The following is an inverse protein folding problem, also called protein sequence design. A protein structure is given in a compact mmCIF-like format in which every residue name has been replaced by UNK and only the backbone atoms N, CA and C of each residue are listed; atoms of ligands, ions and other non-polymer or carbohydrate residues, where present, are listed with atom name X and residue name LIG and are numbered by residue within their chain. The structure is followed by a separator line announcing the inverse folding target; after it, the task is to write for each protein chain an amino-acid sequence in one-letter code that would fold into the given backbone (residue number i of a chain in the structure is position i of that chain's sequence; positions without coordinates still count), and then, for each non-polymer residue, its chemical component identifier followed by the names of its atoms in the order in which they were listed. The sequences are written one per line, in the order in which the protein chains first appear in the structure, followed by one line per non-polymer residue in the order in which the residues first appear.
data_IF_873675002731
#
_entry.id   IF_873675002731
#
_cell.length_a   1.000
_cell.length_b   1.000
_cell.length_c   1.000
_cell.angle_alpha   90.00
_cell.angle_beta   90.00
_cell.angle_gamma   90.00
#
_symmetry.space_group_name_H-M   'P 1'
#
loop_
_entity.id
_entity.type
_entity.pdbx_description
1 polymer ?
#
# COMPACT_ATOMS: atom_id res chain seq x y z
N UNK A 1 4.63 16.87 -7.41
CA UNK A 1 6.17 17.87 -7.72
C UNK A 1 6.46 18.35 -6.16
N UNK A 2 6.93 17.72 -5.56
CA UNK A 2 8.42 18.59 -4.41
C UNK A 2 9.25 18.82 -5.20
N UNK A 3 9.50 20.03 -5.88
CA UNK A 3 10.47 20.70 -5.89
C UNK A 3 11.27 20.71 -4.95
N UNK A 4 12.21 20.43 -4.45
CA UNK A 4 12.80 21.32 -3.13
C UNK A 4 13.67 22.40 -3.93
N UNK A 5 13.07 23.54 -3.04
CA UNK A 5 13.34 24.77 -3.28
C UNK A 5 14.85 24.84 -3.66
N UNK A 6 15.02 25.54 -4.96
CA UNK A 6 16.42 25.73 -6.00
C UNK A 6 17.25 26.73 -4.41
N UNK A 7 16.45 27.25 -3.30
CA UNK A 7 17.26 27.85 -2.42
C UNK A 7 18.20 26.66 -1.22
N UNK A 8 17.24 25.72 -1.17
CA UNK A 8 17.57 24.54 -0.25
C UNK A 8 18.81 23.64 -1.12
N UNK A 9 18.74 23.79 -2.23
CA UNK A 9 19.98 23.05 -2.60
C UNK A 9 20.99 23.88 -2.80
N UNK A 10 20.98 25.16 -2.62
CA UNK A 10 22.51 26.35 -2.69
C UNK A 10 22.84 26.35 -1.13
N UNK A 11 21.78 26.19 -0.20
CA UNK A 11 22.49 26.09 1.05
C UNK A 11 23.20 24.70 1.45
N UNK A 12 23.53 23.61 0.74
CA UNK A 12 23.82 22.20 0.73
C UNK A 12 25.21 22.66 0.25
N UNK A 13 25.22 23.36 -1.06
CA UNK A 13 26.38 23.36 -1.94
C UNK A 13 27.90 24.62 -1.28
N UNK A 14 26.65 25.41 -0.61
CA UNK A 14 27.89 26.90 0.11
C UNK A 14 28.50 25.94 1.42
N UNK A 15 28.57 24.93 1.57
CA UNK A 15 29.04 24.73 2.99
C UNK A 15 30.38 24.83 3.78
N UNK A 16 30.41 25.22 4.44
CA UNK A 16 32.25 25.57 5.30
C UNK A 16 32.72 24.01 5.35
N UNK A 17 34.19 23.72 4.66
CA UNK A 17 34.18 22.54 4.91
C UNK A 17 34.94 22.19 6.24
N UNK A 18 34.57 22.81 7.43
CA UNK A 18 35.34 22.07 9.06
C UNK A 18 34.25 22.49 9.56
N UNK A 19 33.51 20.83 9.91
CA UNK A 19 33.07 20.12 11.08
C UNK A 19 33.85 18.48 10.64
N UNK A 20 34.47 18.22 11.80
CA UNK A 20 34.39 16.79 11.88
C UNK A 20 33.30 15.88 11.76
N UNK A 21 33.92 15.06 10.54
CA UNK A 21 32.50 14.23 9.96
C UNK A 21 31.81 13.52 10.77
N UNK A 22 30.89 13.76 11.59
CA UNK A 22 30.18 12.83 12.38
C UNK A 22 30.15 11.64 11.82
N UNK A 23 30.53 10.01 12.00
CA UNK A 23 30.10 9.25 11.37
C UNK A 23 28.78 8.82 11.05
N UNK A 24 28.40 8.74 10.17
CA UNK A 24 26.87 8.83 10.43
C UNK A 24 25.94 7.07 10.51
N UNK A 25 25.15 6.80 11.15
CA UNK A 25 24.89 5.15 10.63
C UNK A 25 25.05 4.45 9.07
N UNK A 26 25.27 3.59 9.76
CA UNK A 26 25.00 2.20 8.33
C UNK A 26 23.67 2.21 8.21
N UNK A 27 22.92 3.41 7.24
CA UNK A 27 21.64 2.71 7.12
C UNK A 27 21.22 0.98 6.25
N UNK A 28 22.27 0.58 6.10
CA UNK A 28 22.06 -0.42 5.28
C UNK A 28 21.71 -1.85 6.43
N UNK A 29 22.56 -1.42 7.50
CA UNK A 29 21.94 -2.14 8.71
C UNK A 29 21.00 -2.31 9.10
N UNK A 30 20.75 -0.87 9.33
CA UNK A 30 19.02 -0.21 10.10
C UNK A 30 18.16 -0.90 9.07
N UNK A 31 17.87 -0.53 7.75
CA UNK A 31 17.10 -1.07 7.11
C UNK A 31 16.92 -2.99 6.95
N UNK A 32 18.27 -3.55 7.64
CA UNK A 32 17.96 -4.91 7.97
C UNK A 32 17.39 -5.12 9.24
N UNK A 33 17.34 -4.27 9.73
CA UNK A 33 16.59 -4.25 11.32
C UNK A 33 14.73 -4.29 11.56
N UNK A 34 14.58 -3.21 10.14
CA UNK A 34 13.50 -3.25 9.51
C UNK A 34 12.71 -3.95 9.29
N UNK A 35 13.60 -4.74 7.74
CA UNK A 35 13.27 -6.17 7.37
C UNK A 35 12.83 -7.27 7.53
N UNK A 36 13.63 -7.50 8.87
CA UNK A 36 13.32 -8.72 9.73
C UNK A 36 12.68 -8.18 11.13
N UNK A 37 11.43 -7.02 11.13
CA UNK A 37 10.67 -7.02 11.93
C UNK A 37 11.07 -6.53 13.31
N UNK A 38 12.67 -5.99 13.43
CA UNK A 38 13.26 -6.03 14.69
C UNK A 38 13.56 -4.56 14.93
N UNK A 39 11.95 -3.52 14.68
CA UNK A 39 12.02 -1.98 15.02
C UNK A 39 12.46 -1.69 16.24
N UNK A 40 12.03 -2.23 17.58
CA UNK A 40 11.96 -2.09 18.88
C UNK A 40 13.91 -2.04 19.01
N UNK A 41 14.63 -3.09 18.90
CA UNK A 41 15.77 -3.40 18.85
C UNK A 41 16.53 -2.55 18.25
N UNK A 42 16.31 -1.80 17.02
CA UNK A 42 16.84 -0.80 15.91
C UNK A 42 16.49 0.49 16.92
N UNK A 43 14.77 0.63 17.34
CA UNK A 43 14.74 1.82 17.67
C UNK A 43 16.11 2.06 19.49
N UNK A 44 16.30 0.82 19.84
CA UNK A 44 17.01 1.19 21.10
C UNK A 44 18.91 1.58 20.23
N UNK A 45 18.78 0.86 19.35
CA UNK A 45 19.94 1.21 19.31
C UNK A 45 20.14 2.64 18.41
N UNK A 46 19.04 3.30 17.84
CA UNK A 46 19.32 4.55 17.34
C UNK A 46 19.14 5.26 18.83
N UNK A 47 18.95 4.95 19.76
CA UNK A 47 18.70 5.83 20.95
C UNK A 47 20.30 5.87 21.71
N UNK A 48 20.90 4.74 21.54
CA UNK A 48 22.36 4.65 22.17
C UNK A 48 23.21 5.51 21.27
N UNK A 49 23.38 5.51 20.14
CA UNK A 49 24.25 6.61 18.89
C UNK A 49 23.56 7.49 19.33
N UNK A 50 22.07 8.05 19.55
CA UNK A 50 21.85 9.69 19.30
C UNK A 50 22.43 10.24 20.81
N UNK A 51 22.65 9.54 22.37
CA UNK A 51 22.29 9.90 22.89
C UNK A 51 23.85 9.56 23.60
N UNK A 52 24.74 9.04 22.91
CA UNK A 52 26.10 8.68 22.86
C UNK A 52 27.18 10.06 23.42
N UNK A 53 27.78 9.67 24.40
CA UNK A 53 28.61 11.09 24.60
C UNK A 53 29.50 11.62 23.22
N UNK A 54 29.86 11.03 22.46
CA UNK A 54 30.60 11.74 21.41
C UNK A 54 29.81 12.30 20.51
N UNK A 55 28.64 11.69 20.22
CA UNK A 55 27.58 11.94 19.47
C UNK A 55 26.89 13.72 19.83
N UNK A 56 25.75 13.36 20.93
CA UNK A 56 25.23 14.20 21.49
C UNK A 56 25.91 15.94 21.59
N UNK A 57 27.49 15.58 21.81
CA UNK A 57 28.17 16.92 21.59
C UNK A 57 28.35 17.88 20.28
N UNK A 58 28.01 16.97 18.92
CA UNK A 58 28.46 16.81 18.13
C UNK A 58 27.06 16.89 17.27
N UNK A 59 26.28 16.78 17.69
CA UNK A 59 24.87 16.16 17.01
C UNK A 59 24.66 18.42 17.17
N UNK A 60 24.58 19.03 15.91
CA UNK A 60 23.72 20.01 15.93
C UNK A 60 22.62 20.00 14.80
N UNK A 61 21.69 21.34 15.14
CA UNK A 61 20.30 21.08 14.17
C UNK A 61 20.79 20.47 12.87
N UNK A 62 21.71 20.87 11.79
CA UNK A 62 22.07 20.76 10.67
C UNK A 62 22.20 19.13 10.61
N UNK A 63 22.70 18.47 11.19
CA UNK A 63 22.97 17.15 11.55
C UNK A 63 21.67 16.42 11.85
N UNK A 64 21.38 16.72 12.75
CA UNK A 64 19.81 16.16 13.13
C UNK A 64 18.99 16.21 11.76
N UNK A 65 18.45 17.39 11.29
CA UNK A 65 17.76 17.37 9.76
C UNK A 65 18.19 16.43 8.84
N UNK A 66 19.64 16.03 8.63
CA UNK A 66 20.13 15.02 7.69
C UNK A 66 20.37 13.63 8.31
N UNK A 67 20.25 13.47 9.42
CA UNK A 67 19.43 11.94 9.61
C UNK A 67 18.24 12.06 9.57
N UNK A 68 17.14 13.35 10.06
CA UNK A 68 15.60 12.85 9.76
C UNK A 68 15.56 12.49 8.14
N UNK A 69 16.29 13.13 7.28
CA UNK A 69 15.94 12.78 5.89
C UNK A 69 16.60 11.56 5.40
N UNK A 70 17.73 10.92 5.59
CA UNK A 70 17.93 9.92 6.00
C UNK A 70 17.31 8.61 6.47
N UNK A 71 16.78 8.54 7.63
CA UNK A 71 15.93 8.14 8.11
C UNK A 71 14.46 8.03 7.38
N UNK A 72 13.67 9.01 6.71
CA UNK A 72 13.17 9.16 6.02
C UNK A 72 12.91 8.54 4.75
N UNK A 73 14.18 8.43 3.95
CA UNK A 73 14.43 7.62 3.06
C UNK A 73 14.75 6.37 3.24
N UNK A 74 15.28 6.05 4.48
CA UNK A 74 15.11 3.83 4.90
C UNK A 74 13.47 4.28 4.73
N UNK A 75 13.03 4.63 5.72
CA UNK A 75 11.26 4.25 5.83
C UNK A 75 10.83 4.36 4.59
N UNK A 76 10.51 5.21 3.62
CA UNK A 76 9.72 5.58 2.36
C UNK A 76 10.72 3.94 1.59
N UNK A 77 11.71 3.83 0.90
CA UNK A 77 12.37 2.66 0.19
C UNK A 77 11.89 1.43 1.18
N UNK A 78 11.92 0.88 2.82
CA UNK A 78 11.64 -0.35 3.05
C UNK A 78 9.88 -0.39 2.60
N UNK A 79 8.79 0.46 3.06
CA UNK A 79 7.56 0.64 2.87
C UNK A 79 7.05 0.41 1.52
N UNK A 80 8.36 0.64 0.33
CA UNK A 80 7.78 0.63 -1.24
C UNK A 80 7.91 -0.45 -1.68
N UNK A 81 9.12 -1.52 -0.94
CA UNK A 81 9.50 -2.71 -1.37
C UNK A 81 8.47 -3.72 -0.43
N UNK A 82 7.76 -2.91 0.17
CA UNK A 82 6.85 -4.00 0.64
C UNK A 82 5.61 -3.63 -0.22
N UNK A 83 5.47 -2.98 -0.97
CA UNK A 83 4.41 -2.83 -1.58
C UNK A 83 3.61 -1.61 -1.16
N UNK A 84 3.95 -1.17 -0.24
CA UNK A 84 3.27 0.43 0.67
C UNK A 84 3.17 1.64 0.12
N UNK A 85 2.02 2.32 -0.52
CA UNK A 85 2.24 3.14 -0.52
C UNK A 85 2.69 4.25 0.38
N UNK A 86 3.72 4.59 0.45
CA UNK A 86 4.15 5.27 2.19
C UNK A 86 3.78 6.84 2.07
N UNK A 87 3.79 7.39 0.58
CA UNK A 87 3.61 8.96 0.68
C UNK A 87 2.04 8.79 1.07
N UNK A 88 0.97 7.90 0.87
CA UNK A 88 -0.41 8.31 1.23
C UNK A 88 -0.59 7.98 3.29
N UNK A 89 0.22 6.88 3.51
CA UNK A 89 0.22 7.04 5.08
C UNK A 89 0.79 8.12 5.62
N UNK A 90 2.14 8.56 5.42
CA UNK A 90 2.53 9.81 6.15
C UNK A 90 2.07 10.97 6.10
N UNK A 91 1.09 10.99 5.23
CA UNK A 91 0.46 12.49 4.93
C UNK A 91 -0.97 11.46 5.08
N UNK A 92 -1.27 10.68 5.95
CA UNK A 92 -2.91 10.62 6.36
C UNK A 92 -3.11 11.38 7.49
N UNK A 93 -3.70 12.39 7.91
CA UNK A 93 -4.28 13.45 9.01
C UNK A 93 -4.37 12.53 10.09
N UNK A 94 -5.20 11.51 10.00
CA UNK A 94 -5.50 10.48 10.85
C UNK A 94 -4.82 9.82 11.74
N UNK A 95 -3.89 8.85 10.74
CA UNK A 95 -2.83 8.50 11.48
C UNK A 95 -1.56 8.22 11.02
N UNK A 96 -1.35 9.47 10.68
CA UNK A 96 0.16 9.82 9.97
C UNK A 96 1.02 10.93 11.06
N UNK A 97 2.30 10.47 10.85
CA UNK A 97 3.26 10.96 11.29
C UNK A 97 3.48 12.68 10.75
N UNK A 98 2.30 13.62 11.18
CA UNK A 98 1.70 15.06 10.51
C UNK A 98 2.60 16.12 10.64
N UNK A 99 3.96 15.80 10.59
CA UNK A 99 4.97 17.08 11.02
C UNK A 99 6.11 17.03 10.63
N UNK A 100 6.22 17.82 9.51
CA UNK A 100 7.99 18.33 8.89
C UNK A 100 7.70 18.93 9.53
N UNK A 101 7.90 18.95 10.85
CA UNK A 101 8.40 20.04 12.33
C UNK A 101 10.34 20.09 11.84
N UNK A 102 10.69 20.74 11.47
CA UNK A 102 12.66 21.08 11.17
C UNK A 102 12.77 20.85 12.80
N UNK A 103 13.16 19.61 12.85
CA UNK A 103 13.82 19.03 14.38
C UNK A 103 14.89 19.91 14.64
N UNK A 104 15.16 20.46 15.73
CA UNK A 104 15.96 21.52 16.28
C UNK A 104 16.52 21.11 17.23
N UNK A 105 15.88 20.12 18.25
CA UNK A 105 16.97 19.29 19.68
C UNK A 105 17.10 17.90 19.14
N UNK A 106 17.98 17.22 20.39
CA UNK A 106 17.73 16.16 20.17
C UNK A 106 16.02 15.24 20.60
N UNK A 107 15.87 16.01 22.50
CA UNK A 107 14.57 15.65 22.46
C UNK A 107 13.46 14.96 21.61
N UNK A 108 13.21 16.29 20.51
CA UNK A 108 12.58 16.25 18.86
C UNK A 108 12.66 15.33 18.29
N UNK A 109 14.10 15.01 18.08
CA UNK A 109 14.51 14.03 17.41
C UNK A 109 14.24 12.28 17.81
N UNK A 110 14.39 12.21 19.23
CA UNK A 110 13.90 11.17 19.96
C UNK A 110 12.66 10.78 19.82
N UNK A 111 11.51 11.60 20.21
CA UNK A 111 10.28 11.99 20.28
C UNK A 111 9.61 11.83 18.82
N UNK A 112 10.15 12.06 17.36
CA UNK A 112 9.88 11.83 16.17
C UNK A 112 10.26 10.42 16.16
N UNK A 113 11.32 10.15 16.24
CA UNK A 113 11.81 8.48 16.01
C UNK A 113 11.15 7.39 16.90
N UNK A 114 10.57 7.78 17.73
CA UNK A 114 9.75 7.05 18.81
C UNK A 114 8.42 6.79 17.97
N UNK A 115 7.33 7.74 17.45
CA UNK A 115 6.44 8.21 16.92
C UNK A 115 6.52 7.90 15.62
N UNK A 116 7.75 7.82 14.83
CA UNK A 116 7.52 7.19 13.13
C UNK A 116 7.89 5.91 13.13
N UNK A 117 9.05 5.64 13.83
CA UNK A 117 9.46 4.08 14.33
C UNK A 117 7.93 3.17 14.58
N UNK A 118 7.43 3.42 15.48
CA UNK A 118 5.94 3.24 16.28
C UNK A 118 4.73 2.55 14.74
N UNK A 119 4.48 4.41 14.61
CA UNK A 119 3.85 4.16 12.68
C UNK A 119 4.24 2.91 11.91
N UNK A 120 5.73 3.19 11.48
CA UNK A 120 6.35 2.08 10.58
C UNK A 120 6.04 0.67 11.13
N UNK A 121 6.16 0.45 12.14
CA UNK A 121 6.10 -0.87 13.16
C UNK A 121 4.89 -1.49 13.33
N UNK A 122 4.27 -0.58 13.11
CA UNK A 122 2.28 -0.91 13.08
C UNK A 122 1.86 -1.27 11.47
N UNK A 123 2.50 -0.71 10.62
CA UNK A 123 2.43 -0.89 9.25
C UNK A 123 2.84 -2.15 8.54
N UNK A 124 4.43 -2.84 9.08
CA UNK A 124 4.78 -3.82 8.79
C UNK A 124 4.19 -5.11 9.55
N UNK A 125 3.68 -4.93 10.72
CA UNK A 125 2.86 -6.00 11.52
C UNK A 125 1.45 -5.90 10.82
N UNK A 126 1.12 -4.80 10.28
CA UNK A 126 -0.65 -5.97 9.49
C UNK A 126 0.02 -6.27 8.43
N UNK A 127 1.18 -5.69 7.62
CA UNK A 127 1.25 -6.32 6.46
C UNK A 127 2.10 -7.65 6.73
N UNK A 128 2.60 -7.92 8.06
CA UNK A 128 3.10 -9.05 8.14
C UNK A 128 2.15 -10.32 8.66
N UNK A 129 1.58 -9.56 9.71
CA UNK A 129 -0.10 -10.45 10.41
C UNK A 129 -1.01 -10.55 8.76
N UNK A 130 -0.79 -10.32 7.95
CA UNK A 130 -1.40 -10.14 6.56
C UNK A 130 -0.81 -11.96 5.73
N UNK A 131 -1.46 -12.70 6.89
CA UNK A 131 -1.44 -14.04 6.48
C UNK A 131 -2.92 -13.95 5.63
N UNK A 132 -3.42 -12.76 5.22
CA UNK A 132 -4.50 -11.83 4.95
C UNK A 132 -4.60 -10.82 3.54
N UNK A 133 -3.46 -10.20 2.61
CA UNK A 133 -3.33 -9.87 1.39
C UNK A 133 -4.79 -10.36 1.44
N UNK A 134 -4.61 -11.94 0.96
CA UNK A 134 -5.39 -13.04 -0.19
C UNK A 134 -6.76 -12.75 0.31
N UNK A 135 -7.18 -13.14 2.05
CA UNK A 135 -8.03 -12.64 2.90
C UNK A 135 -9.25 -11.34 2.71
N UNK A 136 -8.15 -10.13 3.12
CA UNK A 136 -8.78 -8.73 2.71
C UNK A 136 -8.73 -8.39 1.38
N UNK A 137 -8.16 -8.89 0.17
CA UNK A 137 -8.52 -8.74 -1.20
C UNK A 137 -10.29 -9.56 -1.82
N UNK A 138 -10.34 -10.86 -0.80
CA UNK A 138 -11.49 -11.20 -1.11
C UNK A 138 -12.58 -10.91 -0.74
N UNK A 139 -12.38 -10.21 0.22
CA UNK A 139 -13.28 -9.58 1.06
C UNK A 139 -13.72 -8.59 0.61
N UNK A 140 -13.10 -7.60 0.52
CA UNK A 140 -13.06 -6.30 -0.22
C UNK A 140 -13.82 -6.34 -2.06
N UNK A 141 -13.18 -7.90 -2.15
CA UNK A 141 -14.01 -7.44 -3.49
C UNK A 141 -15.39 -8.24 -3.41
N UNK A 142 -15.75 -9.59 -2.99
CA UNK A 142 -17.00 -9.87 -2.23
C UNK A 142 -18.15 -9.05 -1.70
N UNK A 143 -17.74 -7.98 -1.13
CA UNK A 143 -18.62 -6.67 -0.44
C UNK A 143 -18.62 -5.49 -1.50
N UNK A 144 -18.05 -5.57 -2.43
CA UNK A 144 -17.96 -4.57 -3.12
C UNK A 144 -18.31 -4.76 -5.05
N UNK A 145 -19.24 -5.89 -5.08
CA UNK A 145 -19.07 -6.48 -6.25
C UNK A 145 -20.18 -5.50 -7.29
N UNK A 146 -20.97 -4.77 -6.77
CA UNK A 146 -21.80 -3.80 -7.33
C UNK A 146 -21.21 -2.44 -7.47
N UNK A 147 -20.28 -2.55 -7.43
CA UNK A 147 -19.22 -0.93 -8.35
C UNK A 147 -18.38 -1.36 -9.34
N UNK A 148 -17.79 -0.76 -9.58
CA UNK A 148 -16.82 -0.77 -10.64
C UNK A 148 -15.25 -1.28 -9.76
N UNK A 149 -15.09 -2.44 -9.94
CA UNK A 149 -14.11 -2.74 -9.60
C UNK A 149 -12.84 -2.94 -10.13
N UNK A 150 -11.27 -2.27 -10.17
CA UNK A 150 -10.53 -3.36 -10.66
C UNK A 150 -9.12 -3.36 -10.11
N UNK A 151 -8.18 -3.66 -10.46
CA UNK A 151 -6.81 -3.76 -9.46
C UNK A 151 -6.48 -2.64 -8.87
N UNK A 152 -6.40 -1.22 -8.99
CA UNK A 152 -6.32 -0.29 -8.73
C UNK A 152 -7.19 0.46 -7.67
N UNK A 153 -8.40 0.03 -7.82
CA UNK A 153 -9.33 0.30 -6.85
C UNK A 153 -9.43 -0.79 -5.57
N UNK A 154 -9.00 -1.41 -5.52
CA UNK A 154 -8.67 -2.88 -4.51
C UNK A 154 -7.24 -2.53 -3.70
N UNK A 155 -6.83 -2.28 -4.24
CA UNK A 155 -5.18 -2.18 -4.15
C UNK A 155 -5.22 -0.38 -3.18
N UNK A 156 -5.81 0.39 -3.50
CA UNK A 156 -5.91 1.83 -3.08
C UNK A 156 -6.61 1.24 -1.17
N UNK A 157 -7.71 1.10 -1.90
CA UNK A 157 -8.38 0.44 -0.50
C UNK A 157 -7.94 -0.44 0.20
N UNK A 158 -7.09 -1.02 -0.12
CA UNK A 158 -5.91 -1.90 0.92
C UNK A 158 -4.50 -0.89 1.21
N UNK A 159 -4.51 0.12 0.77
CA UNK A 159 -3.54 1.40 0.81
C UNK A 159 -1.84 0.24 0.30
N UNK A 160 -1.76 -0.41 -0.54
CA UNK A 160 -1.35 -1.15 -1.63
C UNK A 160 -0.92 -0.65 -2.51
N UNK A 161 0.60 -1.11 -3.26
CA UNK A 161 0.82 -0.66 -4.62
C UNK A 161 -0.05 -1.88 -5.57
N UNK A 162 -0.95 -1.25 -6.58
CA UNK A 162 -1.50 -2.31 -7.64
C UNK A 162 -0.36 -3.49 -7.91
N UNK A 163 0.58 -3.52 -8.41
CA UNK A 163 1.19 -4.71 -8.96
C UNK A 163 1.68 -5.21 -7.83
N UNK A 164 2.30 -4.73 -6.79
CA UNK A 164 2.79 -5.68 -5.95
C UNK A 164 1.35 -6.73 -5.39
N UNK A 165 0.31 -5.77 -5.12
CA UNK A 165 -1.03 -6.72 -4.94
C UNK A 165 -1.28 -7.96 -5.87
N UNK A 166 -1.43 -7.35 -7.39
CA UNK A 166 -1.77 -8.80 -8.24
C UNK A 166 -0.83 -9.95 -8.25
N UNK A 167 1.09 -9.18 -8.37
CA UNK A 167 2.13 -10.58 -8.18
C UNK A 167 1.95 -11.17 -6.72
N UNK A 168 1.37 -10.68 -5.25
CA UNK A 168 1.11 -11.03 -4.40
C UNK A 168 -0.34 -12.34 -4.63
N UNK A 169 -1.29 -11.68 -4.89
CA UNK A 169 -2.42 -12.57 -5.28
C UNK A 169 -2.49 -13.80 -6.27
N UNK A 170 -1.80 -13.32 -7.18
CA UNK A 170 -1.48 -14.18 -8.30
C UNK A 170 -0.58 -15.12 -7.71
N UNK A 171 0.29 -15.45 -6.46
CA UNK A 171 1.06 -16.60 -6.19
C UNK A 171 0.55 -16.94 -5.27
N UNK A 172 -0.22 -16.24 -4.84
CA UNK A 172 -1.08 -17.39 -3.67
C UNK A 172 -2.56 -17.93 -4.15
N UNK A 173 -3.23 -17.24 -5.58
CA UNK A 173 -4.71 -17.77 -5.85
C UNK A 173 -4.82 -17.71 -7.04
N UNK A 174 -3.48 -18.18 -7.92
CA UNK A 174 -3.09 -18.93 -9.24
C UNK A 174 -3.63 -18.13 -10.50
N UNK A 175 -4.71 -16.81 -9.82
CA UNK A 175 -4.99 -15.90 -10.90
C UNK A 175 -4.69 -14.52 -10.21
N UNK A 176 -5.10 -13.46 -11.67
CA UNK A 176 -4.35 -11.76 -11.49
C UNK A 176 -6.25 -11.36 -10.21
N UNK A 177 -5.79 -10.47 -9.63
CA UNK A 177 -7.04 -9.41 -9.22
C UNK A 177 -8.00 -9.10 -10.07
N UNK A 178 -7.97 -8.72 -11.29
CA UNK A 178 -8.71 -8.25 -11.88
C UNK A 178 -9.48 -9.94 -12.28
N UNK A 179 -8.97 -10.80 -12.79
CA UNK A 179 -9.09 -12.46 -13.34
C UNK A 179 -10.05 -12.89 -11.78
N UNK A 180 -10.14 -12.19 -10.94
CA UNK A 180 -11.02 -12.99 -9.76
C UNK A 180 -11.87 -12.27 -9.81
N UNK A 181 -11.61 -10.54 -9.85
CA UNK A 181 -13.25 -10.15 -9.55
C UNK A 181 -14.00 -10.33 -10.72
N UNK A 182 -13.62 -10.61 -12.06
CA UNK A 182 -14.38 -10.89 -13.29
C UNK A 182 -15.41 -12.49 -12.95
N UNK A 183 -14.34 -13.26 -12.26
CA UNK A 183 -15.46 -14.70 -12.19
C UNK A 183 -16.12 -14.27 -11.05
N UNK A 184 -15.43 -13.93 -9.75
CA UNK A 184 -17.12 -13.57 -8.88
C UNK A 184 -18.53 -12.73 -9.27
N UNK A 185 -18.04 -11.42 -10.46
CA UNK A 185 -18.69 -11.27 -11.38
C UNK A 185 -19.97 -11.80 -11.85
N UNK A 186 -18.97 -13.08 -12.31
CA UNK A 186 -20.17 -14.10 -13.50
C UNK A 186 -20.52 -14.70 -12.50
N UNK A 187 -20.34 -15.37 -11.62
CA UNK A 187 -20.73 -16.25 -10.50
C UNK A 187 -22.22 -15.10 -9.68
N UNK A 188 -21.67 -14.57 -9.90
CA UNK A 188 -23.00 -13.51 -8.94
C UNK A 188 -23.98 -13.27 -10.10
N UNK A 189 -23.47 -13.27 -11.40
CA UNK A 189 -24.81 -12.79 -12.74
C UNK A 189 -25.61 -13.90 -12.98
N UNK A 190 -24.79 -15.28 -12.79
CA UNK A 190 -25.30 -16.59 -12.56
C UNK A 190 -26.43 -17.07 -11.85
N UNK A 191 -25.89 -16.80 -10.63
CA UNK A 191 -26.94 -17.06 -9.65
C UNK A 191 -28.14 -15.85 -9.63
N UNK A 192 -27.89 -14.20 -9.85
CA UNK A 192 -29.40 -14.02 -9.78
C UNK A 192 -29.77 -13.84 -11.22
N UNK A 193 -29.27 -14.41 -12.47
CA UNK A 193 -29.75 -15.05 -13.80
C UNK A 193 -31.07 -16.16 -13.76
N UNK A 194 -31.20 -16.86 -12.41
CA UNK A 194 -32.14 -18.51 -12.16
C UNK A 194 -33.21 -17.18 -11.90
N UNK A 195 -33.20 -16.28 -11.19
CA UNK A 195 -34.57 -15.37 -10.82
C UNK A 195 -35.36 -14.53 -12.00
N UNK A 196 -36.14 -15.13 -12.25
CA UNK A 196 -37.40 -14.36 -13.89
C UNK A 196 -37.34 -13.09 -13.26
N UNK A 197 -37.82 -12.66 -12.15
CA UNK A 197 -38.10 -11.14 -11.43
C UNK A 197 -37.26 -10.10 -11.73
N UNK A 198 -35.84 -10.54 -11.90
CA UNK A 198 -34.97 -9.33 -11.53
C UNK A 198 -34.27 -9.18 -13.14
N UNK A 199 -34.79 -8.05 -13.93
CA UNK A 199 -34.39 -7.79 -15.32
C UNK A 199 -32.91 -7.57 -15.80
N UNK A 200 -32.17 -8.18 -16.96
CA UNK A 200 -30.71 -8.26 -16.76
C UNK A 200 -30.55 -6.93 -16.95
N UNK A 201 -30.72 -5.75 -17.17
CA UNK A 201 -29.92 -4.57 -16.50
C UNK A 201 -30.24 -4.28 -15.01
N UNK A 202 -30.72 -4.71 -14.43
CA UNK A 202 -30.59 -4.42 -12.51
C UNK A 202 -29.57 -5.43 -12.21
N UNK A 203 -29.48 -7.06 -13.29
CA UNK A 203 -28.45 -7.81 -12.76
C UNK A 203 -26.72 -6.93 -13.38
N UNK A 204 -26.99 -6.13 -14.38
CA UNK A 204 -25.90 -5.99 -14.99
C UNK A 204 -25.16 -4.94 -14.06
N UNK A 205 -26.40 -3.67 -13.63
CA UNK A 205 -25.93 -2.66 -12.29
C UNK A 205 -25.37 -3.30 -11.11
N UNK A 206 -25.96 -4.69 -10.75
CA UNK A 206 -25.53 -5.49 -9.34
C UNK A 206 -24.29 -5.72 -9.25
N UNK A 207 -24.20 -6.37 -10.66
CA UNK A 207 -22.38 -6.70 -11.14
C UNK A 207 -21.72 -5.96 -10.95
N UNK A 208 -21.56 -4.50 -10.92
CA UNK A 208 -20.47 -3.26 -11.18
C UNK A 208 -20.86 -2.60 -12.73
N UNK A 209 -21.80 -2.87 -13.64
CA UNK A 209 -21.79 -2.67 -14.74
C UNK A 209 -22.37 -1.59 -15.08
N UNK A 210 -21.95 -0.26 -15.70
CA UNK A 210 -23.24 0.85 -16.01
C UNK A 210 -23.99 1.04 -17.02
N UNK A 211 -23.04 -0.12 -18.06
CA UNK A 211 -23.79 -0.07 -19.06
C UNK A 211 -24.19 -2.08 -19.81
N UNK A 212 -25.58 -2.41 -19.55
CA UNK A 212 -25.76 -3.19 -20.10
C UNK A 212 -24.90 -3.97 -20.86
N UNK A 213 -24.45 -3.48 -22.64
CA UNK A 213 -24.33 -4.02 -23.88
C UNK A 213 -22.78 -4.68 -23.40
N UNK A 214 -22.25 -4.11 -22.28
CA UNK A 214 -20.76 -4.38 -21.52
C UNK A 214 -20.93 -5.73 -20.66
N UNK A 215 -21.75 -5.24 -20.11
CA UNK A 215 -22.07 -6.67 -19.09
C UNK A 215 -22.32 -7.97 -19.89
N UNK A 216 -23.07 -7.86 -21.22
CA UNK A 216 -23.91 -8.52 -22.10
C UNK A 216 -22.71 -9.64 -22.91
N UNK A 217 -22.37 -8.15 -23.03
CA UNK A 217 -20.39 -8.85 -23.91
C UNK A 217 -19.47 -9.51 -23.14
N UNK A 218 -19.44 -9.20 -21.58
CA UNK A 218 -18.62 -9.49 -20.59
C UNK A 218 -18.84 -11.18 -20.29
N UNK A 219 -20.21 -11.68 -19.92
CA UNK A 219 -21.17 -12.50 -19.74
C UNK A 219 -20.39 -13.89 -20.99
N UNK A 220 -20.80 -13.02 -22.02
CA UNK A 220 -20.90 -14.09 -23.21
C UNK A 220 -19.60 -14.05 -23.59
N UNK A 221 -18.59 -13.60 -23.43
CA UNK A 221 -16.93 -14.12 -23.39
C UNK A 221 -16.60 -15.12 -22.56
N UNK A 222 -17.27 -14.82 -20.89
CA UNK A 222 -16.84 -15.95 -20.35
C UNK A 222 -17.30 -16.99 -19.79
N UNK A 223 -18.92 -17.27 -20.45
CA UNK A 223 -20.11 -17.97 -20.36
C UNK A 223 -20.38 -18.58 -21.60
N UNK A 224 -19.74 -18.36 -22.98
CA UNK A 224 -19.79 -18.92 -24.32
C UNK A 224 -21.65 -18.23 -24.25
N UNK A 225 -22.73 -18.17 -23.67
CA UNK A 225 -23.72 -17.55 -24.32
C UNK A 225 -24.51 -16.65 -23.80
N UNK A 226 -25.10 -15.32 -24.19
CA UNK A 226 -25.97 -14.64 -23.73
C UNK A 226 -26.60 -14.83 -22.34
N UNK A 227 -26.33 -13.32 -21.24
CA UNK A 227 -27.24 -13.12 -20.38
C UNK A 227 -28.83 -13.96 -20.40
N UNK A 228 -28.94 -13.96 -21.67
CA UNK A 228 -31.15 -14.06 -21.93
C UNK A 228 -30.96 -15.73 -22.35
N UNK A 229 -29.92 -16.27 -22.87
CA UNK A 229 -29.89 -17.55 -23.35
C UNK A 229 -29.78 -18.25 -22.33
N UNK A 230 -28.78 -18.15 -21.56
CA UNK A 230 -28.17 -18.73 -20.21
C UNK A 230 -29.79 -18.62 -19.23
N UNK A 231 -30.76 -17.79 -18.99
CA UNK A 231 -31.73 -17.62 -18.35
C UNK A 231 -32.71 -18.47 -18.70
N UNK A 232 -32.93 -18.27 -20.20
CA UNK A 232 -33.95 -19.30 -20.75
C UNK A 232 -33.42 -20.81 -20.49
N UNK A 233 -32.21 -20.95 -20.45
CA UNK A 233 -31.49 -22.85 -20.39
C UNK A 233 -31.59 -22.82 -19.00
N UNK A 234 -32.02 -22.47 -17.99
CA UNK A 234 -32.51 -22.78 -16.52
C UNK A 234 -31.31 -22.68 -15.92
N UNK A 235 -29.72 -21.90 -16.53
CA UNK A 235 -28.78 -22.29 -16.04
C UNK A 235 -27.82 -22.84 -16.65
N UNK A 236 -28.28 -23.67 -17.68
CA UNK A 236 -26.95 -24.85 -18.69
C UNK A 236 -26.52 -23.78 -19.32
N UNK A 237 -25.06 -24.41 -19.22
CA UNK A 237 -24.07 -23.64 -20.09
C UNK A 237 -24.02 -24.17 -21.77
N UNK A 238 -23.80 -23.90 -22.50
CA UNK A 238 -23.36 -24.82 -23.75
C UNK A 238 -22.07 -25.90 -23.41
N UNK A 239 -22.41 -27.17 -23.34
CA UNK A 239 -20.85 -28.41 -23.29
C UNK A 239 -20.05 -27.64 -23.94
N UNK A 240 -18.81 -27.91 -23.98
CA UNK A 240 -18.02 -27.44 -24.40
C UNK A 240 -17.95 -28.44 -25.99
N UNK A 241 -18.11 -28.13 -26.98
CA UNK A 241 -17.64 -28.55 -28.58
C UNK A 241 -16.42 -28.82 -28.16
#
# INVERSE_FOLDING_TARGET
NNVCSRRQILDIINMPKNSEAIGMPDMTLWKAYIDNGKTVELQDIIRKWLWGKDNAAKLNRRALQMLQYDLEQLFYSTLQENGIQAHQFLYDRENGCNRVTAIGSLEEMDAWIEETMGAVSRIMQDVSNLSGIREQTIYYIQTHLDEELNRIKVASALYLNPDYLDRRFKKEMGCSVNRYILREQVNMAKGLLLNPKISVCEIASRCGYENMSNFSAMFKREVGISPNEYRKNGGMERPDL
#
